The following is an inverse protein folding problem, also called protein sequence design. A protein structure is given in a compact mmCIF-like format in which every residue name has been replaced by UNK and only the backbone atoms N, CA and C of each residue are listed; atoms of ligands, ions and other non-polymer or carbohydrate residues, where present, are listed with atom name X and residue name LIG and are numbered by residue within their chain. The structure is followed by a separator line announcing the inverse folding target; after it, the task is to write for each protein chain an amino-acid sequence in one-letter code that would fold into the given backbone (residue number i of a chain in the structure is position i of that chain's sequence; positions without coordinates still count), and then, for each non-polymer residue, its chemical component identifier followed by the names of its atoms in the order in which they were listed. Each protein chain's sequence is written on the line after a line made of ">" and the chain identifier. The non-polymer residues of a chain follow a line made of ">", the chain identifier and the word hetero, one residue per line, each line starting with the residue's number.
data_IF_344870184852
#
_entry.id   IF_344870184852
#
_cell.length_a   1.000
_cell.length_b   1.000
_cell.length_c   1.000
_cell.angle_alpha   90.00
_cell.angle_beta   90.00
_cell.angle_gamma   90.00
#
_symmetry.space_group_name_H-M   'P 1'
#
loop_
_entity.id
_entity.type
_entity.pdbx_description
1 polymer ?
#
# COMPACT_ATOMS: atom_id res chain seq x y z
N UNK A 1 -20.82 13.73 -31.03
CA UNK A 1 -20.07 14.98 -30.51
C UNK A 1 -19.62 14.11 -28.96
N UNK A 2 -20.59 13.55 -28.57
CA UNK A 2 -20.61 12.99 -27.00
C UNK A 2 -19.12 12.04 -26.71
N UNK A 3 -18.76 10.87 -28.31
CA UNK A 3 -17.83 10.33 -27.95
C UNK A 3 -16.17 10.69 -27.46
N UNK A 4 -16.29 12.15 -28.10
CA UNK A 4 -14.91 13.10 -27.70
C UNK A 4 -15.22 13.28 -26.52
N UNK A 5 -15.99 13.71 -25.69
CA UNK A 5 -16.01 13.90 -23.83
C UNK A 5 -15.94 12.58 -23.12
N UNK A 6 -16.54 11.58 -23.58
CA UNK A 6 -16.47 10.26 -22.97
C UNK A 6 -14.99 9.54 -23.08
N UNK A 7 -13.87 10.42 -23.95
CA UNK A 7 -12.25 10.16 -24.39
C UNK A 7 -11.40 10.91 -23.03
N UNK A 8 -12.28 12.27 -23.18
CA UNK A 8 -11.90 13.08 -22.33
C UNK A 8 -11.96 12.78 -21.01
N UNK A 9 -12.92 12.17 -20.08
CA UNK A 9 -13.71 12.10 -19.08
C UNK A 9 -12.37 10.30 -18.57
N UNK A 10 -12.48 9.86 -19.74
CA UNK A 10 -11.74 8.55 -19.17
C UNK A 10 -10.17 9.19 -18.97
N UNK A 11 -9.39 9.82 -19.70
CA UNK A 11 -8.20 10.22 -19.98
C UNK A 11 -7.86 10.76 -18.61
N UNK A 12 -8.99 11.70 -18.17
CA UNK A 12 -8.79 12.88 -16.90
C UNK A 12 -9.36 11.11 -16.16
N UNK A 13 -9.69 10.25 -15.92
CA UNK A 13 -9.89 9.39 -15.12
C UNK A 13 -8.77 8.45 -14.70
N UNK A 14 -7.86 8.02 -15.76
CA UNK A 14 -6.84 7.36 -16.20
C UNK A 14 -5.54 8.07 -15.74
N UNK A 15 -5.62 9.77 -15.88
CA UNK A 15 -4.61 10.70 -15.15
C UNK A 15 -4.66 11.05 -13.57
N UNK A 16 -6.00 11.40 -13.20
CA UNK A 16 -6.15 10.70 -11.59
C UNK A 16 -5.79 9.58 -11.03
N UNK A 17 -5.93 8.40 -11.30
CA UNK A 17 -5.71 6.90 -11.07
C UNK A 17 -4.20 7.22 -11.11
N UNK A 18 -3.34 7.76 -11.96
CA UNK A 18 -1.71 7.61 -12.60
C UNK A 18 -1.18 8.51 -11.07
N UNK A 19 -1.99 9.36 -10.44
CA UNK A 19 -1.70 10.57 -9.61
C UNK A 19 -1.79 10.34 -8.28
N UNK A 20 -2.27 9.05 -7.80
CA UNK A 20 -2.51 8.28 -6.68
C UNK A 20 -1.74 7.50 -6.73
N UNK A 21 -0.78 7.20 -7.41
CA UNK A 21 0.66 6.25 -7.34
C UNK A 21 1.55 6.83 -6.76
N UNK A 22 1.53 7.51 -6.64
CA UNK A 22 2.71 8.80 -5.96
C UNK A 22 3.16 8.21 -4.90
N UNK A 23 4.82 7.52 -5.42
CA UNK A 23 5.74 6.97 -4.66
C UNK A 23 6.34 5.84 -3.90
N UNK A 24 6.09 4.62 -4.23
CA UNK A 24 6.99 3.73 -3.50
C UNK A 24 7.46 2.57 -4.48
N UNK A 25 8.53 3.29 -5.54
CA UNK A 25 9.12 2.50 -6.79
C UNK A 25 10.13 2.88 -6.16
N UNK A 26 10.96 1.93 -5.99
CA UNK A 26 13.64 2.16 -6.04
C UNK A 26 13.38 2.11 -7.53
N UNK A 27 14.49 3.08 -7.39
CA UNK A 27 15.16 3.72 -8.89
C UNK A 27 15.69 2.84 -9.83
N UNK A 28 16.21 2.10 -8.81
CA UNK A 28 16.65 0.51 -9.78
C UNK A 28 15.74 -0.36 -10.47
N UNK A 29 14.41 -0.13 -10.26
CA UNK A 29 13.54 -1.08 -10.50
C UNK A 29 13.00 -0.48 -12.70
N UNK A 30 13.60 -1.64 -13.54
CA UNK A 30 12.91 -1.09 -14.75
C UNK A 30 11.45 -1.81 -15.23
N UNK A 31 10.97 -0.63 -15.83
CA UNK A 31 9.49 -0.78 -16.37
C UNK A 31 8.83 -1.78 -16.69
N UNK A 32 9.62 -2.76 -17.25
CA UNK A 32 9.63 -4.53 -17.74
C UNK A 32 9.13 -4.82 -16.57
N UNK A 33 10.16 -4.59 -15.16
CA UNK A 33 10.18 -5.20 -13.50
C UNK A 33 8.71 -5.12 -13.23
N UNK A 34 8.00 -3.66 -13.63
CA UNK A 34 7.52 -2.92 -12.88
C UNK A 34 5.86 -3.97 -13.64
N UNK A 35 6.04 -3.90 -14.33
CA UNK A 35 4.50 -4.64 -15.66
C UNK A 35 4.13 -5.54 -14.68
N UNK A 36 4.86 -6.79 -14.44
CA UNK A 36 4.73 -7.69 -13.22
C UNK A 36 3.93 -7.86 -12.12
N UNK A 37 4.05 -6.33 -11.28
CA UNK A 37 3.55 -5.84 -10.39
C UNK A 37 2.22 -5.12 -10.00
N UNK A 38 1.89 -4.81 -11.43
CA UNK A 38 0.61 -4.15 -11.90
C UNK A 38 -0.58 -3.88 -11.04
N UNK A 39 -1.18 -5.33 -10.55
CA UNK A 39 -2.12 -5.67 -9.96
C UNK A 39 -2.65 -5.61 -8.61
N UNK A 40 -1.63 -5.10 -7.51
CA UNK A 40 -1.65 -4.77 -5.75
C UNK A 40 -1.38 -3.73 -5.33
N UNK A 41 -2.04 -3.02 -6.39
CA UNK A 41 -1.46 -1.55 -6.28
C UNK A 41 -2.49 -0.42 -4.85
N UNK A 42 -3.13 -1.21 -4.24
CA UNK A 42 -5.03 -1.00 -3.44
C UNK A 42 -4.01 -0.47 -1.63
N UNK A 43 -2.85 -1.27 -1.64
CA UNK A 43 -2.45 -1.21 -0.04
C UNK A 43 -0.94 0.02 0.34
N UNK A 44 -0.57 -0.01 1.01
CA UNK A 44 1.11 1.22 1.35
C UNK A 44 1.76 -0.18 1.43
N UNK A 45 2.41 -0.56 -0.15
CA UNK A 45 3.62 -1.07 -0.61
C UNK A 45 5.19 -0.70 -0.91
N UNK A 46 6.14 -1.17 -0.58
CA UNK A 46 7.36 -0.69 -1.76
C UNK A 46 7.86 -2.02 -2.17
N UNK A 47 7.97 -1.55 -3.45
CA UNK A 47 8.66 -2.01 -4.83
C UNK A 47 10.27 -2.21 -4.50
N UNK A 48 10.70 -3.31 -4.50
CA UNK A 48 12.56 -3.46 -4.21
C UNK A 48 12.94 -4.00 -5.78
N UNK A 49 13.62 -3.92 -6.23
CA UNK A 49 14.41 -4.52 -7.30
C UNK A 49 15.31 -5.58 -7.22
N UNK A 50 15.68 -6.76 -7.34
CA UNK A 50 16.81 -7.30 -6.85
C UNK A 50 17.50 -8.92 -7.51
N UNK A 51 18.26 -8.70 -8.33
CA UNK A 51 19.34 -9.87 -9.14
C UNK A 51 18.00 -9.61 -9.74
N UNK A 52 17.62 -8.61 -10.82
CA UNK A 52 16.73 -8.55 -12.06
C UNK A 52 15.14 -9.20 -11.67
N UNK A 53 14.86 -9.54 -10.20
CA UNK A 53 13.31 -9.65 -9.73
C UNK A 53 13.33 -8.81 -8.83
N UNK A 54 11.47 -7.95 -9.71
CA UNK A 54 10.99 -7.09 -8.65
C UNK A 54 10.15 -7.56 -7.34
N UNK A 55 10.13 -7.22 -6.06
CA UNK A 55 9.56 -7.60 -4.93
C UNK A 55 8.65 -6.57 -4.42
N UNK A 56 7.61 -6.92 -4.32
CA UNK A 56 6.73 -6.34 -2.87
C UNK A 56 6.59 -6.62 -1.80
N UNK A 57 7.05 -5.62 -0.64
CA UNK A 57 7.59 -5.97 0.40
C UNK A 57 5.90 -4.84 0.78
N UNK A 58 5.48 -5.68 1.41
CA UNK A 58 3.84 -4.95 2.44
C UNK A 58 4.35 -4.93 3.41
N UNK A 59 3.26 -4.11 4.69
CA UNK A 59 3.66 -3.90 5.46
C UNK A 59 3.53 -4.63 6.58
N UNK A 60 4.64 -4.85 7.55
CA UNK A 60 4.91 -5.66 8.21
C UNK A 60 3.66 -5.58 9.09
N UNK A 61 3.23 -6.85 9.17
CA UNK A 61 2.67 -7.02 10.44
C UNK A 61 3.33 -7.75 11.40
N UNK A 62 3.24 -6.89 12.80
CA UNK A 62 3.82 -7.05 13.80
C UNK A 62 2.95 -7.58 14.94
N UNK A 63 3.58 -8.11 15.47
CA UNK A 63 3.03 -9.54 16.73
C UNK A 63 2.78 -8.75 18.17
N UNK A 64 1.41 -8.81 18.40
CA UNK A 64 1.28 -8.09 19.52
C UNK A 64 2.58 -8.14 20.71
N UNK A 65 3.09 -7.43 21.72
CA UNK A 65 3.90 -7.96 22.83
C UNK A 65 2.97 -9.04 23.70
N UNK A 66 3.96 -10.03 24.31
CA UNK A 66 3.22 -10.92 25.45
C UNK A 66 2.39 -10.67 26.13
N UNK A 67 1.22 -11.33 26.50
CA UNK A 67 0.31 -10.11 27.36
C UNK A 67 -0.69 -9.84 26.68
N UNK A 68 -0.82 -9.71 25.54
CA UNK A 68 -1.49 -8.26 24.59
C UNK A 68 -2.36 -8.89 23.63
N UNK A 69 -3.76 -9.10 22.98
CA UNK A 69 -4.12 -9.82 22.32
C UNK A 69 -4.50 -8.24 20.97
N UNK A 70 -4.41 -9.07 19.73
CA UNK A 70 -4.64 -8.02 18.17
C UNK A 70 -6.13 -7.37 18.74
N UNK A 71 -6.57 -6.21 18.57
CA UNK A 71 -8.19 -5.53 19.04
C UNK A 71 -8.32 -5.08 17.63
N UNK A 72 -7.21 -4.62 16.90
CA UNK A 72 -7.44 -4.10 14.82
C UNK A 72 -6.19 -3.45 14.63
N UNK A 73 -6.03 -2.90 13.76
CA UNK A 73 -5.05 -2.25 12.86
C UNK A 73 -5.19 -0.75 12.86
N UNK A 74 -4.47 0.26 13.02
CA UNK A 74 -5.31 1.36 12.08
C UNK A 74 -5.06 1.42 10.43
N UNK A 75 -5.52 2.22 10.29
CA UNK A 75 -5.95 2.34 8.66
C UNK A 75 -4.41 3.09 7.99
N UNK A 76 -4.16 2.22 6.89
CA UNK A 76 -2.54 3.13 6.20
C UNK A 76 -2.83 4.36 6.18
N UNK A 77 -1.79 5.13 6.15
CA UNK A 77 -1.74 6.67 5.93
C UNK A 77 -1.05 6.62 4.89
N UNK A 78 -1.80 7.15 3.93
CA UNK A 78 -1.93 7.18 2.33
C UNK A 78 -1.06 8.33 1.76
N UNK A 79 -0.81 9.38 2.91
CA UNK A 79 -0.03 10.37 2.78
C UNK A 79 1.41 10.63 2.79
N UNK A 80 1.57 9.32 3.69
CA UNK A 80 3.27 8.80 3.98
C UNK A 80 3.76 8.11 2.83
N UNK A 81 4.72 8.33 2.47
CA UNK A 81 5.65 6.91 2.04
C UNK A 81 6.21 5.87 2.94
N UNK A 82 6.53 4.99 2.68
CA UNK A 82 6.86 3.19 3.22
C UNK A 82 8.18 3.80 3.66
N UNK A 83 8.50 3.38 5.17
CA UNK A 83 7.50 2.37 6.13
C UNK A 83 6.34 3.06 6.53
N UNK A 84 6.57 4.63 6.47
CA UNK A 84 5.45 5.36 7.41
C UNK A 84 4.33 5.68 7.24
N UNK A 85 3.83 5.21 5.96
CA UNK A 85 1.66 4.64 5.36
C UNK A 85 1.33 3.69 6.25
N UNK A 86 2.19 2.43 6.44
CA UNK A 86 2.31 1.18 7.35
C UNK A 86 1.09 1.89 8.47
N UNK A 87 0.41 0.84 8.96
CA UNK A 87 -0.80 1.51 9.69
C UNK A 87 -0.52 -0.11 10.99
N UNK A 88 -0.30 0.64 12.25
CA UNK A 88 0.43 -0.33 13.65
C UNK A 88 -0.80 -1.04 13.87
N UNK A 89 -0.55 -1.92 14.14
CA UNK A 89 -1.61 -3.09 14.98
C UNK A 89 -1.86 -2.51 16.26
N UNK A 90 -3.07 -2.57 16.54
CA UNK A 90 -3.68 -2.34 18.01
C UNK A 90 -3.55 -3.25 18.78
N UNK A 91 -2.55 -3.54 20.04
CA UNK A 91 -2.69 -4.28 21.01
C UNK A 91 -3.61 -3.96 22.18
N UNK A 92 -4.49 -4.59 23.02
CA UNK A 92 -4.92 -4.67 24.21
C UNK A 92 -4.69 -5.41 24.94
N UNK A 93 -4.61 -5.10 26.25
CA UNK A 93 -3.96 -6.30 27.35
C UNK A 93 -5.20 -6.78 27.61
N UNK A 94 -5.36 -8.52 27.74
CA UNK A 94 -5.71 -8.86 28.31
C UNK A 94 -6.59 -8.56 29.73
N UNK A 95 -7.26 -8.20 29.92
CA UNK A 95 -7.63 -7.27 31.20
C UNK A 95 -8.57 -8.64 31.31
N UNK A 96 -8.17 -9.15 32.03
CA UNK A 96 -8.94 -10.15 33.21
C UNK A 96 -10.94 -10.09 32.94
N UNK A 97 -11.71 -10.59 32.84
CA UNK A 97 -13.22 -10.83 32.72
C UNK A 97 -13.55 -9.59 33.70
N UNK A 98 -14.39 -8.93 33.32
CA UNK A 98 -14.70 -8.25 34.81
C UNK A 98 -15.82 -8.73 35.36
N UNK A 99 -15.14 -8.68 36.43
CA UNK A 99 -16.38 -9.75 37.71
C UNK A 99 -17.35 -9.10 38.08
#
# INVERSE_FOLDING_TARGET
>A
MAVKLLLFVFCMFVAVQLSVQKSQIDPDCTDSMLEEVKEHIDECFLITCSSGKARIVACMNDICPPGQIPVGREPNDNTKNYPGCCGQLICANVSEPAR
#
